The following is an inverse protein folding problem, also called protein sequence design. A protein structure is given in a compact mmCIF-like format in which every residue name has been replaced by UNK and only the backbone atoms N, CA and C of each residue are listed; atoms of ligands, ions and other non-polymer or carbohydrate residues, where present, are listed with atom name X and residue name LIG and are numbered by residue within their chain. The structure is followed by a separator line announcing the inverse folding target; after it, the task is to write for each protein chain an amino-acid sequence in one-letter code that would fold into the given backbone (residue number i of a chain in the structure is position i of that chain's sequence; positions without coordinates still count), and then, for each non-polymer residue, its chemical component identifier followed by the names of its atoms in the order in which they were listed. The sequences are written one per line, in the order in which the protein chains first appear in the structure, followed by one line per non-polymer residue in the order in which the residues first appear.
data_IF_441241506370
#
_entry.id   IF_441241506370
#
_cell.length_a   1.000
_cell.length_b   1.000
_cell.length_c   1.000
_cell.angle_alpha   90.00
_cell.angle_beta   90.00
_cell.angle_gamma   90.00
#
_symmetry.space_group_name_H-M   'P 1'
#
loop_
_entity.id
_entity.type
_entity.pdbx_description
1 polymer ?
#
# COMPACT_ATOMS: atom_id res chain seq x y z
N UNK A 1 8.83 10.36 31.73
CA UNK A 1 9.46 9.49 31.48
C UNK A 1 9.16 8.68 30.38
N UNK A 2 9.58 7.15 30.78
CA UNK A 2 9.43 6.39 30.31
C UNK A 2 7.91 6.28 29.37
N UNK A 3 6.90 6.29 30.25
CA UNK A 3 5.35 6.47 29.66
C UNK A 3 5.87 7.33 28.42
N UNK A 4 5.97 8.50 28.45
CA UNK A 4 6.27 9.55 27.23
C UNK A 4 6.49 8.78 26.20
N UNK A 5 7.52 8.17 26.15
CA UNK A 5 8.05 7.62 25.81
C UNK A 5 7.42 6.38 24.91
N UNK A 6 7.05 5.75 25.79
CA UNK A 6 5.94 4.88 25.30
C UNK A 6 4.69 5.44 24.11
N UNK A 7 4.58 6.24 24.46
CA UNK A 7 3.54 6.85 23.63
C UNK A 7 3.68 7.22 22.73
N UNK A 8 5.14 7.85 22.49
CA UNK A 8 5.84 8.00 21.07
C UNK A 8 5.58 6.99 20.21
N UNK A 9 5.95 5.83 20.97
CA UNK A 9 6.42 4.65 20.62
C UNK A 9 5.40 3.76 19.70
N UNK A 10 4.16 4.34 20.64
CA UNK A 10 2.99 3.67 20.28
C UNK A 10 2.62 4.45 19.21
N UNK A 11 2.74 5.32 18.95
CA UNK A 11 1.73 6.56 18.05
C UNK A 11 2.76 6.10 16.18
N UNK A 12 3.51 5.59 16.27
CA UNK A 12 3.64 4.94 15.05
C UNK A 12 2.31 4.63 13.95
N UNK A 13 2.41 4.99 12.82
CA UNK A 13 1.41 4.54 12.08
C UNK A 13 1.75 2.76 11.71
N UNK A 14 0.57 2.47 11.96
CA UNK A 14 -0.06 0.89 11.80
C UNK A 14 -1.23 0.62 10.55
N UNK A 15 -1.77 1.82 10.14
CA UNK A 15 -3.05 1.94 8.87
C UNK A 15 -2.59 1.13 7.55
N UNK A 16 -2.81 0.59 7.19
CA UNK A 16 -3.17 0.29 5.76
C UNK A 16 -4.58 0.32 5.31
N UNK A 17 -4.16 0.67 4.25
CA UNK A 17 -5.17 1.00 3.52
C UNK A 17 -5.06 -0.05 2.25
N UNK A 18 -6.29 -0.58 2.27
CA UNK A 18 -6.60 -1.87 0.77
C UNK A 18 -7.53 -1.52 -0.23
N UNK A 19 -7.69 -1.70 -1.35
CA UNK A 19 -8.54 -0.91 -2.09
C UNK A 19 -8.40 -1.64 -3.16
N UNK A 20 -9.40 -2.27 -3.58
CA UNK A 20 -9.77 -3.64 -4.32
C UNK A 20 -11.27 -3.33 -4.45
N UNK A 21 -12.33 -3.78 -6.02
CA UNK A 21 -13.68 -3.71 -5.77
C UNK A 21 -14.15 -5.35 -5.73
N UNK A 22 -13.10 -5.75 -5.22
CA UNK A 22 -13.85 -7.21 -5.03
C UNK A 22 -13.50 -7.63 -3.28
N UNK A 23 -15.20 -7.52 -3.17
CA UNK A 23 -15.38 -7.68 -1.43
C UNK A 23 -14.70 -8.64 -0.72
N UNK A 24 -14.84 -9.81 -1.21
CA UNK A 24 -14.08 -11.26 -0.69
C UNK A 24 -12.19 -10.96 -0.28
N UNK A 25 -11.77 -10.01 -1.30
CA UNK A 25 -10.60 -9.58 -1.40
C UNK A 25 -10.48 -8.63 0.17
N UNK A 26 -11.42 -7.30 0.13
CA UNK A 26 -11.04 -7.02 0.98
C UNK A 26 -11.57 -7.40 2.71
N UNK A 27 -12.49 -8.10 2.78
CA UNK A 27 -12.75 -8.84 4.02
C UNK A 27 -11.29 -10.45 4.06
N UNK A 28 -11.48 -10.78 3.33
CA UNK A 28 -10.11 -11.57 3.58
C UNK A 28 -8.65 -10.70 4.16
N UNK A 29 -8.39 -9.62 3.41
CA UNK A 29 -7.24 -9.13 3.79
C UNK A 29 -7.77 -7.76 5.29
N UNK A 30 -8.45 -7.36 5.62
CA UNK A 30 -9.17 -6.92 6.80
C UNK A 30 -8.64 -7.75 7.74
N UNK A 31 -9.64 -9.14 7.90
CA UNK A 31 -9.41 -10.00 8.87
C UNK A 31 -8.20 -10.63 8.88
N UNK A 32 -7.34 -10.91 8.26
CA UNK A 32 -5.75 -11.69 8.16
C UNK A 32 -4.79 -10.49 8.89
N UNK A 33 -5.02 -9.06 8.04
CA UNK A 33 -3.90 -8.28 8.74
C UNK A 33 -4.50 -7.22 10.05
N UNK A 34 -5.62 -7.76 10.07
CA UNK A 34 -5.70 -7.23 11.27
C UNK A 34 -5.58 -8.25 12.77
N UNK A 35 -5.78 -9.15 12.15
CA UNK A 35 -5.24 -10.52 13.13
C UNK A 35 -3.43 -10.50 13.54
N UNK A 36 -2.87 -9.75 12.47
CA UNK A 36 -1.21 -9.48 12.84
C UNK A 36 -1.22 -7.98 13.25
N UNK A 37 -2.09 -7.84 13.62
CA UNK A 37 -1.88 -6.36 15.11
C UNK A 37 -2.28 -5.26 13.86
N UNK A 38 -2.11 -4.85 12.53
CA UNK A 38 -2.75 -3.42 11.78
C UNK A 38 -3.68 -3.12 12.20
N UNK A 39 -3.71 -2.25 11.46
CA UNK A 39 -4.94 -1.33 11.79
C UNK A 39 -5.27 -1.08 9.82
N UNK A 40 -6.45 -1.78 9.60
CA UNK A 40 -6.91 -1.89 8.18
C UNK A 40 -8.21 -1.35 7.72
N UNK A 41 -8.05 -0.27 6.33
CA UNK A 41 -9.45 0.51 5.83
C UNK A 41 -9.32 -0.54 4.86
N UNK A 42 -10.73 -0.46 4.54
CA UNK A 42 -10.73 -1.21 2.88
C UNK A 42 -11.76 -0.16 2.32
N UNK A 43 -11.37 -0.38 1.01
CA UNK A 43 -12.06 0.82 0.38
C UNK A 43 -12.18 0.03 -0.87
N UNK A 44 -13.63 0.50 -1.46
CA UNK A 44 -13.78 -0.96 -2.80
C UNK A 44 -13.17 0.52 -4.29
N UNK A 45 -13.38 1.87 -3.86
CA UNK A 45 -13.41 2.76 -5.69
C UNK A 45 -11.94 3.54 -5.03
N UNK A 46 -11.43 4.25 -6.02
CA UNK A 46 -9.76 4.83 -5.89
C UNK A 46 -10.74 6.21 -5.46
N UNK A 47 -11.64 6.79 -5.98
CA UNK A 47 -12.43 7.91 -5.80
C UNK A 47 -11.93 8.54 -4.12
N UNK A 48 -12.96 7.08 -3.33
CA UNK A 48 -12.88 7.43 -2.10
C UNK A 48 -11.80 6.92 -1.16
N UNK A 49 -10.75 6.20 -1.60
CA UNK A 49 -9.68 6.05 -1.55
C UNK A 49 -8.48 7.37 -1.51
N UNK A 50 -8.73 8.08 -2.77
CA UNK A 50 -7.85 9.47 -2.35
C UNK A 50 -8.85 10.30 -1.21
N UNK A 51 -9.71 9.83 -0.53
CA UNK A 51 -10.24 10.97 0.35
C UNK A 51 -10.20 10.73 1.40
N UNK A 52 -9.92 9.30 1.26
CA UNK A 52 -9.22 8.30 2.91
C UNK A 52 -8.08 9.05 3.09
N UNK A 53 -7.24 9.37 2.21
CA UNK A 53 -5.19 9.37 2.26
C UNK A 53 -5.24 10.97 2.55
N UNK A 54 -6.23 11.81 2.01
CA UNK A 54 -6.14 13.14 2.58
C UNK A 54 -7.02 13.73 3.76
N UNK A 55 -7.18 12.53 4.41
CA UNK A 55 -8.09 12.54 5.93
C UNK A 55 -7.12 12.05 7.04
N UNK A 56 -6.24 10.89 6.37
CA UNK A 56 -4.87 10.68 7.70
C UNK A 56 -4.49 9.86 6.74
N UNK A 57 -3.01 9.78 7.29
CA UNK A 57 -1.68 9.19 6.91
C UNK A 57 -2.08 7.57 6.46
N UNK A 58 -1.37 6.96 6.05
CA UNK A 58 -1.28 5.24 5.89
C UNK A 58 0.26 4.63 5.63
N UNK A 59 0.44 4.03 6.25
CA UNK A 59 2.12 3.57 6.42
C UNK A 59 2.04 2.82 4.67
N UNK A 60 0.88 2.19 4.45
CA UNK A 60 0.56 1.49 2.85
C UNK A 60 -0.65 1.61 2.75
N UNK A 61 -0.40 1.14 1.35
CA UNK A 61 -1.65 1.25 0.43
C UNK A 61 -1.81 0.02 -0.69
N UNK A 62 -2.62 -1.05 -0.37
CA UNK A 62 -2.30 -2.07 -1.05
C UNK A 62 -3.72 -2.47 -2.14
N UNK A 63 -2.94 -2.01 -3.65
CA UNK A 63 -4.41 -1.95 -4.37
C UNK A 63 -4.14 -2.73 -5.43
N UNK A 64 -5.67 -2.92 -5.89
CA UNK A 64 -5.82 -4.20 -7.06
C UNK A 64 -5.17 -3.24 -8.20
N UNK A 65 -4.81 -4.03 -9.26
CA UNK A 65 -4.60 -3.39 -10.88
C UNK A 65 -5.36 -3.31 -11.52
N UNK A 66 -6.12 -4.06 -11.38
CA UNK A 66 -7.23 -3.76 -12.00
C UNK A 66 -8.97 -3.29 -11.49
N UNK A 67 -8.85 -2.08 -11.93
CA UNK A 67 -9.69 -0.95 -10.99
C UNK A 67 -10.77 -0.52 -12.39
N UNK A 68 -12.36 -0.66 -12.31
CA UNK A 68 -13.01 -0.40 -13.18
C UNK A 68 -12.88 1.20 -13.65
N UNK A 69 -12.63 2.10 -12.63
CA UNK A 69 -12.71 3.55 -12.90
C UNK A 69 -10.91 3.69 -13.39
N UNK A 70 -9.74 3.66 -12.64
CA UNK A 70 -9.02 3.58 -12.75
C UNK A 70 -8.02 2.60 -12.19
N UNK A 71 -7.11 1.78 -13.20
CA UNK A 71 -5.91 0.91 -12.64
C UNK A 71 -5.24 1.48 -11.65
N UNK A 72 -4.67 -0.22 -11.07
CA UNK A 72 -3.25 0.46 -10.52
C UNK A 72 -2.69 1.45 -10.35
N UNK A 73 -1.78 1.26 -11.21
CA UNK A 73 -1.01 2.20 -11.67
C UNK A 73 -1.16 3.07 -11.92
N UNK A 74 -2.02 4.00 -12.68
CA UNK A 74 -2.26 5.43 -12.18
C UNK A 74 -3.11 5.99 -11.23
N UNK A 75 -3.59 5.02 -10.64
CA UNK A 75 -3.98 5.40 -8.92
C UNK A 75 -2.83 5.64 -7.99
N UNK A 76 -1.72 4.82 -8.64
CA UNK A 76 -0.21 5.26 -7.74
C UNK A 76 0.34 6.29 -8.07
N UNK A 77 0.43 6.64 -9.36
CA UNK A 77 0.83 7.21 -10.03
C UNK A 77 0.26 9.09 -9.45
N UNK A 78 -1.33 9.17 -9.33
CA UNK A 78 -1.69 10.10 -8.82
C UNK A 78 -1.39 10.21 -6.79
N UNK A 79 -1.48 9.25 -7.05
CA UNK A 79 -0.45 9.61 -5.01
C UNK A 79 0.40 9.94 -4.70
N UNK A 80 1.72 9.61 -5.76
CA UNK A 80 2.58 10.41 -5.94
C UNK A 80 2.81 11.89 -6.18
N UNK A 81 2.01 12.06 -7.36
CA UNK A 81 1.52 13.50 -8.16
C UNK A 81 1.29 14.48 -6.72
N UNK A 82 0.41 13.66 -5.79
CA UNK A 82 -0.02 14.66 -4.58
C UNK A 82 0.83 14.28 -3.25
N UNK A 83 2.11 13.71 -3.50
CA UNK A 83 3.29 13.61 -2.61
C UNK A 83 2.85 13.25 -1.05
N UNK A 84 1.90 12.31 -1.55
CA UNK A 84 1.48 11.25 -0.23
C UNK A 84 2.45 10.29 -0.25
N UNK A 85 3.01 10.25 1.37
CA UNK A 85 4.25 9.47 1.78
C UNK A 85 4.09 8.01 1.60
N UNK A 86 2.76 7.79 1.43
CA UNK A 86 2.44 6.03 2.19
C UNK A 86 3.34 5.10 1.09
N UNK A 87 3.58 4.14 1.90
CA UNK A 87 4.30 3.15 0.68
C UNK A 87 3.40 2.44 -0.26
N UNK A 88 3.63 1.82 -1.13
CA UNK A 88 2.66 1.27 -1.88
C UNK A 88 2.94 0.06 -2.54
N UNK A 89 2.02 -1.38 -3.11
CA UNK A 89 1.64 -2.68 -3.20
C UNK A 89 0.55 -3.05 -3.98
N UNK A 90 1.06 -3.71 -5.24
CA UNK A 90 0.04 -4.34 -6.32
C UNK A 90 -0.36 -5.02 -5.77
N UNK A 91 -1.41 -5.56 -6.06
CA UNK A 91 -2.25 -6.88 -6.19
C UNK A 91 -2.67 -7.38 -7.07
N UNK A 92 -2.74 -8.20 -7.97
CA UNK A 92 -3.37 -8.81 -9.38
C UNK A 92 -3.90 -10.33 -9.53
N UNK A 93 -4.50 -10.40 -10.19
CA UNK A 93 -5.21 -12.15 -10.31
C UNK A 93 -5.37 -12.43 -11.76
N UNK A 94 -6.27 -13.85 -11.58
CA UNK A 94 -6.47 -13.98 -12.63
C UNK A 94 -7.15 -13.26 -13.41
N UNK A 95 -7.53 -13.21 -15.40
CA UNK A 95 -8.02 -12.71 -15.72
C UNK A 95 -7.75 -11.44 -16.46
N UNK A 96 -6.52 -10.71 -15.98
CA UNK A 96 -6.33 -10.12 -16.14
C UNK A 96 -5.09 -9.75 -16.96
N UNK A 97 -4.55 -9.32 -17.88
CA UNK A 97 -3.43 -9.05 -19.02
C UNK A 97 -2.23 -9.00 -18.55
N UNK A 98 -1.43 -10.09 -18.04
CA UNK A 98 -0.25 -9.83 -17.52
C UNK A 98 0.86 -9.16 -18.19
N UNK A 99 0.40 -9.17 -18.88
CA UNK A 99 1.91 -8.48 -20.46
C UNK A 99 1.83 -7.14 -20.58
N UNK A 100 0.66 -6.41 -20.46
CA UNK A 100 0.54 -5.03 -20.66
C UNK A 100 0.72 -4.64 -19.22
N UNK A 101 0.22 -5.23 -17.85
CA UNK A 101 0.87 -4.75 -16.47
C UNK A 101 1.78 -5.01 -16.23
N UNK A 102 2.65 -5.64 -16.97
CA UNK A 102 3.76 -6.12 -16.64
C UNK A 102 4.66 -4.87 -16.95
N UNK A 103 4.99 -5.06 -18.39
CA UNK A 103 5.55 -3.94 -18.77
C UNK A 103 5.27 -2.95 -18.31
N UNK A 104 4.07 -2.47 -17.85
CA UNK A 104 3.91 -0.97 -17.15
C UNK A 104 4.84 -1.08 -16.04
N UNK A 105 4.31 -1.63 -15.04
CA UNK A 105 5.28 -2.15 -13.92
C UNK A 105 6.93 -2.33 -14.05
N UNK A 106 7.26 -2.73 -14.83
CA UNK A 106 8.57 -3.00 -15.05
C UNK A 106 9.38 -1.36 -15.35
N UNK A 107 8.68 -0.58 -16.44
CA UNK A 107 9.37 0.49 -16.89
C UNK A 107 9.34 1.52 -15.60
N UNK A 108 8.22 1.60 -14.90
CA UNK A 108 8.17 2.49 -14.08
C UNK A 108 7.90 2.23 -12.48
N UNK A 109 7.94 1.42 -11.88
CA UNK A 109 8.20 1.02 -10.63
C UNK A 109 8.71 -0.42 -10.08
N UNK A 110 8.88 -0.12 -9.04
CA UNK A 110 9.50 -1.07 -7.94
C UNK A 110 8.70 -1.13 -6.77
N UNK A 111 7.51 -1.50 -7.07
CA UNK A 111 6.72 -1.68 -6.12
C UNK A 111 6.26 -3.18 -5.75
N UNK A 112 6.47 -4.09 -4.46
CA UNK A 112 5.90 -4.96 -4.54
C UNK A 112 5.02 -5.68 -4.88
N UNK A 113 4.57 -6.91 -5.92
CA UNK A 113 3.51 -7.25 -6.56
C UNK A 113 2.84 -8.35 -5.84
N UNK A 114 1.57 -8.51 -5.20
CA UNK A 114 1.08 -9.95 -4.43
C UNK A 114 0.14 -10.55 -5.60
N UNK A 115 0.37 -11.71 -5.67
CA UNK A 115 -0.48 -12.15 -6.75
C UNK A 115 -1.55 -13.42 -6.25
N UNK A 116 -2.87 -13.16 -6.90
CA UNK A 116 -3.59 -14.05 -6.46
C UNK A 116 -3.99 -15.15 -7.13
N UNK A 117 -4.13 -16.31 -6.12
CA UNK A 117 -4.36 -16.57 -4.27
C UNK A 117 -3.65 -16.45 -4.00
N UNK A 118 -3.70 -15.45 -2.83
CA UNK A 118 -2.61 -14.79 -1.83
C UNK A 118 -1.63 -16.25 -0.71
N UNK A 119 -0.72 -15.91 -1.23
CA UNK A 119 0.43 -16.51 -0.30
C UNK A 119 0.60 -15.70 1.16
N UNK A 120 -0.29 -16.46 2.18
CA UNK A 120 -0.11 -14.92 3.51
C UNK A 120 1.12 -14.80 4.23
N UNK A 121 2.55 -15.52 3.86
CA UNK A 121 3.86 -14.92 4.67
C UNK A 121 4.02 -14.38 3.54
N UNK A 122 3.90 -14.12 2.13
CA UNK A 122 4.29 -12.97 1.42
C UNK A 122 3.72 -11.67 1.54
N UNK A 123 2.23 -11.93 2.02
CA UNK A 123 1.50 -10.63 2.40
C UNK A 123 2.05 -10.07 3.60
N UNK A 124 2.58 -10.71 4.87
CA UNK A 124 3.25 -10.66 5.64
C UNK A 124 4.41 -10.25 5.80
N UNK A 125 4.84 -10.72 4.87
CA UNK A 125 6.64 -9.76 4.66
C UNK A 125 6.26 -8.69 3.75
N UNK A 126 5.50 -8.65 2.97
CA UNK A 126 5.34 -7.32 2.55
C UNK A 126 5.04 -6.18 3.11
N UNK A 127 4.33 -6.71 3.96
CA UNK A 127 3.64 -5.39 4.85
C UNK A 127 4.34 -5.25 5.96
N UNK A 128 5.28 -6.04 6.38
CA UNK A 128 6.38 -5.85 7.26
C UNK A 128 7.60 -4.89 6.60
N UNK A 129 7.57 -5.15 5.57
CA UNK A 129 9.04 -4.23 5.21
C UNK A 129 8.59 -2.90 5.07
N UNK A 130 6.94 -2.80 4.17
CA UNK A 130 6.40 -1.11 3.93
C UNK A 130 6.61 -0.61 5.44
N UNK A 131 6.54 -1.37 6.48
CA UNK A 131 6.22 -0.95 7.39
C UNK A 131 7.78 0.20 8.15
N UNK A 132 8.77 -1.12 8.07
CA UNK A 132 10.09 -1.08 8.29
C UNK A 132 10.38 0.93 7.80
N UNK A 133 9.85 0.56 5.98
CA UNK A 133 10.98 1.46 5.06
C UNK A 133 10.29 2.67 4.99
N UNK A 134 8.44 2.62 6.02
CA UNK A 134 7.84 3.95 5.74
C UNK A 134 8.70 4.96 7.10
N UNK A 135 8.87 4.04 7.95
CA UNK A 135 8.95 4.72 9.39
C UNK A 135 10.43 5.15 9.52
N UNK A 136 11.60 4.20 8.81
CA UNK A 136 13.08 4.72 8.75
C UNK A 136 13.19 5.92 7.51
N UNK A 137 12.05 5.90 6.60
CA UNK A 137 11.99 7.20 6.15
C UNK A 137 11.87 8.36 6.95
N UNK A 138 10.85 7.95 7.41
CA UNK A 138 10.61 9.19 7.89
C UNK A 138 11.90 9.84 9.06
N UNK A 139 12.33 8.76 10.17
CA UNK A 139 13.27 9.37 10.79
C UNK A 139 14.47 10.00 9.71
N UNK A 140 14.99 9.32 9.08
CA UNK A 140 15.94 10.37 7.99
C UNK A 140 15.65 11.14 7.39
N UNK A 141 14.30 11.90 7.33
CA UNK A 141 13.78 12.81 6.79
C UNK A 141 13.99 12.74 5.54
N UNK A 142 13.87 11.03 4.84
CA UNK A 142 14.05 11.21 3.43
C UNK A 142 12.32 11.35 2.67
N UNK A 143 12.72 11.31 1.08
CA UNK A 143 11.54 11.63 0.33
C UNK A 143 10.81 10.36 0.25
N UNK A 144 9.71 10.22 -0.30
CA UNK A 144 9.13 9.23 -0.58
C UNK A 144 9.55 8.51 -0.78
N UNK A 145 9.57 6.96 -0.20
CA UNK A 145 10.18 6.06 -0.67
C UNK A 145 9.69 5.12 -2.08
N UNK A 146 8.58 5.45 -2.45
CA UNK A 146 8.45 5.13 -3.55
C UNK A 146 9.11 6.04 -4.78
N UNK A 147 9.13 6.85 -4.64
CA UNK A 147 9.79 7.06 -5.78
C UNK A 147 11.09 6.84 -6.29
N UNK A 148 11.10 6.66 -7.37
CA UNK A 148 12.20 6.11 -8.47
C UNK A 148 13.20 6.69 -8.50
N UNK A 149 14.30 6.26 -8.01
CA UNK A 149 15.98 6.98 -7.95
C UNK A 149 15.97 6.89 -8.86
N UNK A 150 16.12 8.53 -9.14
CA UNK A 150 16.71 9.21 -10.56
C UNK A 150 18.07 8.95 -11.26
N UNK A 151 18.67 8.51 -10.50
CA UNK A 151 20.22 7.95 -11.30
C UNK A 151 19.89 6.77 -12.01
N UNK A 152 18.45 6.14 -11.72
CA UNK A 152 18.24 4.85 -12.49
C UNK A 152 18.10 5.47 -13.99
#
# INVERSE_FOLDING_TARGET
MIRRMSSSIKEKNKRILVVDDEVDVLDFLKIYLESLGWEVTTISSTADAFIELEKKPYFLVLTDIAMPEMDGYEFISKIKDKNIPSQMALMTGFGYNPKHTLVKIYKTIRYPCLFKPFNRAKIAEAVQTAYDTYHEDLISGNKSPTEPDSQS
#
